data_IF_270479633959
#
_entry.id   IF_270479633959
#
_cell.length_a   1.000
_cell.length_b   1.000
_cell.length_c   1.000
_cell.angle_alpha   90.00
_cell.angle_beta   90.00
_cell.angle_gamma   90.00
#
_symmetry.space_group_name_H-M   'P 1'
#
loop_
_entity.id
_entity.type
_entity.pdbx_description
1 polymer ?
#
# COMPACT_ATOMS: atom_id res chain seq x y z
N UNK A 1 -29.14 -8.66 -3.54
CA UNK A 1 -28.23 -7.79 -3.59
C UNK A 1 -27.16 -7.86 -4.54
N UNK A 2 -26.23 -7.17 -5.94
CA UNK A 2 -25.39 -7.70 -6.86
C UNK A 2 -24.19 -7.09 -6.09
N UNK A 3 -23.19 -7.49 -6.81
CA UNK A 3 -21.60 -7.07 -6.94
C UNK A 3 -21.66 -5.76 -7.69
N UNK A 4 -20.64 -5.20 -7.21
CA UNK A 4 -20.42 -3.65 -7.86
C UNK A 4 -19.97 -3.82 -9.78
N UNK A 5 -20.58 -2.49 -10.35
CA UNK A 5 -20.29 -2.97 -11.84
C UNK A 5 -19.01 -2.84 -12.44
N UNK A 6 -18.63 -3.22 -13.30
CA UNK A 6 -16.99 -3.27 -14.19
C UNK A 6 -16.62 -1.90 -13.98
N UNK A 7 -17.42 -0.62 -14.52
CA UNK A 7 -17.46 0.90 -13.97
C UNK A 7 -17.01 1.01 -12.72
N UNK A 8 -17.83 1.30 -11.63
CA UNK A 8 -17.85 1.09 -10.57
C UNK A 8 -16.22 0.68 -9.80
N UNK A 9 -15.83 -0.72 -10.25
CA UNK A 9 -14.75 -1.12 -10.26
C UNK A 9 -13.32 -0.43 -10.02
N UNK A 10 -13.75 -0.44 -11.67
CA UNK A 10 -12.46 1.01 -12.45
C UNK A 10 -12.21 2.00 -12.15
N UNK A 11 -13.41 2.73 -11.77
CA UNK A 11 -13.29 4.21 -10.95
C UNK A 11 -12.68 4.27 -9.31
N UNK A 12 -12.77 3.25 -8.77
CA UNK A 12 -12.38 3.15 -7.37
C UNK A 12 -10.98 2.62 -7.16
N UNK A 13 -10.51 1.65 -8.55
CA UNK A 13 -9.47 1.17 -8.29
C UNK A 13 -8.76 2.18 -8.99
N UNK A 14 -8.81 2.97 -9.68
CA UNK A 14 -8.05 4.13 -10.59
C UNK A 14 -8.12 5.26 -9.18
N UNK A 15 -8.96 5.52 -8.52
CA UNK A 15 -8.97 6.51 -7.11
C UNK A 15 -8.28 6.34 -6.16
N UNK A 16 -8.20 4.73 -5.87
CA UNK A 16 -7.63 4.67 -4.49
C UNK A 16 -6.20 4.41 -4.92
N UNK A 17 -5.81 3.87 -6.01
CA UNK A 17 -4.34 4.07 -6.36
C UNK A 17 -3.54 5.02 -6.58
N UNK A 18 -4.36 6.30 -6.98
CA UNK A 18 -4.25 7.92 -6.92
C UNK A 18 -3.31 8.21 -5.66
N UNK A 19 -4.11 7.97 -4.96
CA UNK A 19 -4.59 8.34 -3.37
C UNK A 19 -3.22 7.67 -2.55
N UNK A 20 -3.08 6.61 -3.19
CA UNK A 20 -2.32 5.76 -2.22
C UNK A 20 -0.86 5.71 -2.70
N UNK A 21 -0.63 5.75 -4.27
CA UNK A 21 0.70 6.19 -4.58
C UNK A 21 1.05 7.46 -4.35
N UNK A 22 0.51 8.57 -4.39
CA UNK A 22 0.79 9.90 -3.76
C UNK A 22 1.29 9.64 -2.10
N UNK A 23 0.58 9.46 -1.38
CA UNK A 23 0.40 9.33 0.56
C UNK A 23 1.80 7.97 0.55
N UNK A 24 1.96 7.51 -0.09
CA UNK A 24 2.30 6.23 0.36
C UNK A 24 4.46 7.23 -0.40
N UNK A 25 4.70 7.38 -1.42
CA UNK A 25 5.71 7.92 -1.94
C UNK A 25 6.32 9.03 -1.12
N UNK A 26 5.21 10.10 -0.86
CA UNK A 26 5.15 10.92 0.08
C UNK A 26 5.87 10.47 1.30
N UNK A 27 5.20 9.50 1.94
CA UNK A 27 5.89 9.03 3.65
C UNK A 27 7.01 8.52 3.19
N UNK A 28 7.86 7.53 2.11
CA UNK A 28 8.80 7.65 1.93
C UNK A 28 10.08 8.92 1.74
N UNK A 29 9.63 9.53 0.90
CA UNK A 29 10.73 10.90 0.83
C UNK A 29 10.24 11.82 1.89
N UNK A 30 9.81 11.98 2.77
CA UNK A 30 9.66 12.86 4.02
C UNK A 30 10.09 12.67 5.04
N UNK A 31 10.99 12.62 5.85
CA UNK A 31 11.74 12.18 6.96
C UNK A 31 10.82 11.75 8.59
N UNK A 32 10.00 13.22 8.32
CA UNK A 32 8.79 13.52 9.35
C UNK A 32 8.27 12.57 9.23
N UNK A 33 7.48 11.79 7.77
CA UNK A 33 6.23 11.13 7.49
C UNK A 33 6.72 9.78 8.07
N UNK A 34 7.93 9.44 7.95
CA UNK A 34 8.65 8.19 7.63
C UNK A 34 7.74 7.00 9.17
N UNK A 35 7.19 7.62 10.29
CA UNK A 35 6.69 7.26 11.58
C UNK A 35 5.89 6.70 11.29
N UNK A 36 4.88 7.36 9.81
CA UNK A 36 3.55 6.49 9.59
C UNK A 36 3.54 5.12 8.16
N UNK A 37 4.76 5.08 8.48
CA UNK A 37 4.67 3.52 7.18
C UNK A 37 4.08 2.56 7.61
N UNK A 38 4.49 2.08 8.81
CA UNK A 38 3.23 0.81 9.59
C UNK A 38 1.97 1.20 9.31
N UNK A 39 1.26 2.48 9.08
CA UNK A 39 -0.16 2.58 8.60
C UNK A 39 -1.00 2.42 7.55
N UNK A 40 0.25 1.81 6.79
CA UNK A 40 -0.31 2.01 5.03
C UNK A 40 -0.70 0.26 4.80
N UNK A 41 0.05 -0.95 6.11
CA UNK A 41 0.25 -2.40 6.22
C UNK A 41 -1.52 -2.74 6.89
N UNK A 42 -1.46 -4.04 6.46
CA UNK A 42 -2.71 -5.05 7.35
C UNK A 42 -1.72 -4.93 8.41
N UNK A 43 -3.13 -5.28 9.57
CA UNK A 43 -2.75 -5.17 11.17
C UNK A 43 -3.39 -6.72 10.91
N UNK A 44 -2.47 -8.07 11.57
CA UNK A 44 -2.85 -8.95 11.72
C UNK A 44 -4.56 -9.12 12.95
N UNK A 45 -5.60 -10.17 12.62
CA UNK A 45 -6.50 -10.07 14.20
C UNK A 45 -6.87 -11.19 14.07
N UNK A 46 -7.74 -11.89 15.00
CA UNK A 46 -8.34 -13.46 15.39
C UNK A 46 -9.25 -13.82 13.64
N UNK A 47 -9.52 -12.55 12.71
CA UNK A 47 -10.21 -13.09 12.07
C UNK A 47 -9.68 -13.19 10.64
N UNK A 48 -8.37 -12.31 10.50
CA UNK A 48 -7.51 -12.01 9.26
C UNK A 48 -6.21 -12.09 10.22
N UNK A 49 -5.37 -13.07 10.31
CA UNK A 49 -4.64 -13.55 11.02
C UNK A 49 -2.89 -13.28 9.97
N UNK A 50 -3.20 -13.20 8.86
CA UNK A 50 -2.39 -13.09 7.84
C UNK A 50 -1.31 -11.83 7.89
N UNK A 51 -0.28 -11.75 8.50
CA UNK A 51 0.50 -10.91 8.08
C UNK A 51 0.66 -10.02 6.53
N UNK A 52 1.58 -8.69 6.40
CA UNK A 52 2.23 -8.06 5.26
C UNK A 52 3.12 -8.80 4.75
N UNK A 53 3.00 -9.31 3.33
CA UNK A 53 4.47 -10.20 2.69
C UNK A 53 4.77 -8.82 2.40
N UNK A 54 6.22 -8.75 2.24
CA UNK A 54 7.14 -7.58 1.64
C UNK A 54 8.47 -8.11 1.71
N UNK A 55 9.17 -8.30 0.27
CA UNK A 55 10.09 -8.36 -0.83
C UNK A 55 10.46 -7.07 -1.20
N UNK A 56 12.25 -6.81 -0.41
CA UNK A 56 12.86 -5.48 -1.05
C UNK A 56 14.20 -5.97 -1.85
N UNK A 57 14.44 -5.94 -2.87
CA UNK A 57 15.05 -6.46 -3.61
C UNK A 57 15.52 -8.13 -3.48
N UNK A 58 14.13 -8.86 -3.47
CA UNK A 58 14.67 -10.08 -2.99
C UNK A 58 15.09 -10.72 -1.72
N UNK A 59 15.13 -9.74 -0.78
CA UNK A 59 14.94 -9.53 0.25
C UNK A 59 13.86 -9.94 0.93
N UNK A 60 13.79 -11.10 2.07
CA UNK A 60 11.99 -10.67 2.65
C UNK A 60 12.03 -9.64 3.50
N UNK A 61 11.16 -8.95 3.66
CA UNK A 61 11.42 -8.40 5.17
C UNK A 61 10.27 -8.38 5.94
N UNK A 62 10.70 -8.91 7.23
CA UNK A 62 9.80 -9.59 8.32
C UNK A 62 8.33 -8.88 8.76
N UNK A 63 8.64 -7.83 8.71
CA UNK A 63 7.64 -7.14 9.34
C UNK A 63 7.20 -5.42 8.45
N UNK A 64 6.17 -4.90 8.55
CA UNK A 64 6.08 -3.31 7.92
C UNK A 64 6.98 -2.76 9.19
N UNK A 65 6.71 -3.07 10.46
CA UNK A 65 7.85 -2.42 11.42
C UNK A 65 9.60 -2.62 11.15
N UNK A 66 10.02 -3.62 10.54
CA UNK A 66 11.63 -3.48 9.65
C UNK A 66 11.51 -2.77 8.55
N UNK A 67 10.39 -2.93 8.37
CA UNK A 67 10.74 -1.93 6.72
C UNK A 67 10.75 -0.05 7.28
N UNK A 68 9.58 0.22 7.94
CA UNK A 68 9.61 1.65 8.77
C UNK A 68 11.61 1.89 9.27
N UNK A 69 11.61 0.89 10.29
CA UNK A 69 13.27 0.86 10.79
C UNK A 69 14.23 1.18 10.15
N UNK A 70 14.15 0.56 8.51
CA UNK A 70 15.22 0.26 7.77
C UNK A 70 14.79 2.01 7.30
N UNK A 71 13.71 2.71 7.02
CA UNK A 71 13.86 3.95 6.55
C UNK A 71 13.89 5.43 7.41
N UNK A 72 14.11 4.53 8.72
CA UNK A 72 14.25 5.73 9.77
C UNK A 72 15.40 5.83 10.33
N UNK A 73 16.26 4.53 10.29
CA UNK A 73 17.66 4.16 10.67
C UNK A 73 19.01 4.01 9.94
N UNK A 74 18.36 3.66 8.64
CA UNK A 74 19.43 3.26 7.43
C UNK A 74 19.38 4.10 6.82
N UNK A 75 18.35 4.65 5.95
CA UNK A 75 18.25 5.64 5.12
C UNK A 75 18.14 6.91 4.97
N UNK A 76 18.95 8.06 4.46
CA UNK A 76 18.95 9.07 4.70
C UNK A 76 17.54 9.97 3.84
N UNK A 77 17.69 10.53 3.26
CA UNK A 77 16.90 11.50 2.09
C UNK A 77 16.70 10.31 1.20
N UNK A 78 15.38 10.22 0.42
CA UNK A 78 15.02 9.75 -0.40
C UNK A 78 14.09 10.50 -1.34
N UNK A 79 14.45 10.13 -3.24
CA UNK A 79 13.75 11.00 -3.85
C UNK A 79 13.03 9.86 -4.58
N UNK A 80 11.68 9.36 -4.11
CA UNK A 80 10.67 8.34 -5.09
C UNK A 80 10.03 9.08 -6.03
N UNK A 81 10.22 9.37 -7.50
CA UNK A 81 9.41 9.81 -8.09
C UNK A 81 8.60 8.80 -9.17
N UNK A 82 7.69 8.47 -8.60
CA UNK A 82 6.70 7.22 -9.81
C UNK A 82 5.91 8.31 -10.77
N UNK A 83 6.55 7.29 -11.93
CA UNK A 83 6.27 7.89 -13.27
C UNK A 83 5.05 7.77 -14.21
N UNK A 84 4.59 6.12 -13.78
CA UNK A 84 3.42 5.58 -14.19
C UNK A 84 3.45 4.08 -13.06
N UNK A 85 1.87 3.89 -12.98
CA UNK A 85 1.21 3.14 -12.24
C UNK A 85 0.04 3.17 -12.85
N UNK A 86 -0.10 1.47 -12.61
CA UNK A 86 -1.79 0.92 -13.45
C UNK A 86 -2.05 0.35 -12.25
N UNK A 87 -3.70 -0.11 -12.31
CA UNK A 87 -4.57 -0.59 -11.28
C UNK A 87 -5.18 -1.39 -11.78
N UNK A 88 -5.28 -3.08 -11.61
CA UNK A 88 -6.19 -3.89 -11.98
C UNK A 88 -6.94 -4.53 -10.31
N UNK A 89 -8.29 -4.90 -10.40
CA UNK A 89 -9.67 -5.29 -9.56
C UNK A 89 -9.49 -6.40 -9.68
N UNK A 90 -8.32 -7.61 -8.34
CA UNK A 90 -8.55 -8.61 -8.49
C UNK A 90 -9.28 -9.95 -7.19
N UNK A 91 -10.01 -8.79 -6.62
CA UNK A 91 -11.44 -9.11 -6.15
C UNK A 91 -12.55 -8.58 -6.14
N UNK A 92 -13.17 -8.61 -6.27
CA UNK A 92 -14.51 -7.29 -6.17
C UNK A 92 -15.42 -7.58 -4.54
N UNK A 93 -15.35 -8.43 -4.10
CA UNK A 93 -16.10 -8.57 -3.28
C UNK A 93 -15.06 -9.03 -1.73
N UNK A 94 -13.95 -8.89 -1.42
CA UNK A 94 -12.85 -9.34 -0.40
C UNK A 94 -13.71 -9.41 1.05
N UNK A 95 -13.85 -10.59 1.55
CA UNK A 95 -14.52 -10.14 2.94
C UNK A 95 -13.51 -11.30 3.95
N UNK A 96 -12.35 -11.20 3.77
CA UNK A 96 -11.00 -11.91 4.55
C UNK A 96 -11.15 -10.68 5.98
N UNK A 97 -11.31 -11.35 7.40
CA UNK A 97 -11.17 -10.35 8.47
C UNK A 97 -12.55 -9.70 8.66
N UNK A 98 -13.88 -9.97 8.05
CA UNK A 98 -15.21 -9.76 8.60
C UNK A 98 -16.40 -10.73 9.22
N UNK A 99 -16.65 -10.48 10.17
CA UNK A 99 -17.84 -11.16 10.86
C UNK A 99 -18.57 -11.60 10.15
N UNK A 100 -19.19 -13.17 9.91
CA UNK A 100 -19.96 -13.76 9.21
C UNK A 100 -21.47 -12.87 9.21
N UNK A 101 -21.72 -11.94 10.13
CA UNK A 101 -22.86 -11.66 10.08
C UNK A 101 -22.96 -10.07 9.14
N UNK A 102 -22.29 -9.82 8.85
CA UNK A 102 -21.56 -8.58 7.97
C UNK A 102 -21.11 -9.02 6.66
N UNK A 103 -20.89 -10.61 6.45
CA UNK A 103 -20.90 -10.55 4.81
C UNK A 103 -21.84 -10.63 4.07
N UNK A 104 -21.60 -9.83 2.75
CA UNK A 104 -22.87 -9.77 1.84
C UNK A 104 -22.16 -8.98 0.91
N UNK A 105 -22.89 -8.91 -0.43
CA UNK A 105 -22.55 -8.21 -1.89
C UNK A 105 -22.42 -6.64 -1.35
N UNK A 106 -21.51 -6.28 -1.75
CA UNK A 106 -21.44 -4.59 -2.02
C UNK A 106 -21.18 -3.91 -3.30
N UNK A 107 -22.12 -3.22 -3.50
CA UNK A 107 -22.82 -2.71 -4.65
C UNK A 107 -21.81 -1.42 -5.10
N UNK A 108 -21.34 -0.92 -4.08
CA UNK A 108 -20.76 0.40 -3.87
C UNK A 108 -19.21 0.34 -3.46
N UNK A 109 -18.46 -1.06 -4.02
CA UNK A 109 -17.34 -1.59 -4.30
C UNK A 109 -16.12 -1.14 -3.54
N UNK A 110 -16.20 -0.70 -2.21
CA UNK A 110 -15.69 -0.69 -1.18
C UNK A 110 -14.99 -1.94 -0.84
N UNK A 111 -15.67 -3.53 -0.86
CA UNK A 111 -14.97 -4.57 -0.54
C UNK A 111 -14.18 -4.74 -1.73
N UNK A 112 -13.49 -3.82 -3.01
CA UNK A 112 -12.55 -4.35 -3.56
C UNK A 112 -11.02 -4.50 -3.65
N UNK A 113 -10.10 -5.36 -3.50
CA UNK A 113 -8.85 -5.71 -3.38
C UNK A 113 -8.65 -5.42 -4.69
N UNK A 114 -7.30 -4.48 -5.02
CA UNK A 114 -6.49 -4.38 -5.86
C UNK A 114 -5.13 -4.77 -5.87
N UNK A 115 -4.38 -4.72 -7.34
CA UNK A 115 -3.60 -5.18 -7.44
C UNK A 115 -2.51 -3.58 -8.30
N UNK A 116 -1.64 -3.35 -8.21
CA UNK A 116 -1.07 -1.79 -8.77
C UNK A 116 0.30 -2.38 -8.72
N UNK A 117 0.81 -1.93 -9.98
CA UNK A 117 2.04 -2.10 -10.34
C UNK A 117 2.54 -0.56 -10.68
N UNK A 118 3.92 -0.27 -10.06
CA UNK A 118 4.14 1.36 -10.23
C UNK A 118 5.93 0.90 -10.96
N UNK A 119 6.15 2.13 -11.33
CA UNK A 119 7.35 2.44 -12.37
C UNK A 119 7.81 3.61 -11.80
N UNK A 120 8.80 4.09 -11.66
CA UNK A 120 9.34 5.31 -11.55
C UNK A 120 10.97 5.50 -11.35
N UNK A 121 11.28 6.44 -10.95
CA UNK A 121 12.90 6.65 -10.57
C UNK A 121 12.98 6.95 -9.40
N UNK A 122 13.98 6.32 -7.95
CA UNK A 122 14.41 6.64 -7.22
C UNK A 122 15.52 6.56 -6.69
N UNK A 123 16.17 7.82 -6.32
CA UNK A 123 17.89 8.28 -5.72
C UNK A 123 17.13 7.97 -4.08
N UNK A 124 18.59 8.31 -3.59
CA UNK A 124 19.16 7.46 -2.06
C UNK A 124 20.29 8.36 -1.67
N UNK A 125 19.92 8.93 -0.58
CA UNK A 125 21.33 9.61 0.06
C UNK A 125 20.93 9.21 1.47
N UNK A 126 22.89 8.75 1.54
CA UNK A 126 23.50 7.80 2.79
C UNK A 126 22.88 9.12 4.20
N UNK A 127 23.00 8.72 5.38
CA UNK A 127 22.63 9.41 5.91
C UNK A 127 23.88 10.74 6.54
N UNK A 128 24.94 10.17 5.99
CA UNK A 128 26.28 10.74 5.93
C UNK A 128 26.45 12.14 4.81
N UNK A 129 25.43 12.26 4.18
CA UNK A 129 24.81 13.11 2.82
C UNK A 129 25.36 12.51 1.49
N UNK A 130 25.95 11.21 1.73
CA UNK A 130 26.75 10.86 0.51
C UNK A 130 25.26 10.49 -0.69
N UNK A 131 25.28 11.23 -1.87
CA UNK A 131 24.15 11.22 -2.74
C UNK A 131 24.35 9.69 -3.35
N UNK A 132 23.29 8.87 -3.19
CA UNK A 132 23.68 7.68 -4.65
C UNK A 132 23.35 8.25 -5.49
N UNK A 133 23.15 7.00 -6.47
CA UNK A 133 22.83 7.32 -7.91
C UNK A 133 21.15 7.12 -8.12
N UNK A 134 20.86 7.30 -9.39
CA UNK A 134 19.38 7.77 -9.54
C UNK A 134 19.43 5.77 -10.55
N UNK A 135 18.01 5.26 -9.88
CA UNK A 135 18.00 4.10 -10.00
C UNK A 135 16.40 4.37 -10.47
N UNK A 136 15.88 3.38 -11.91
CA UNK A 136 14.55 3.10 -11.79
C UNK A 136 14.46 1.97 -11.01
N UNK A 137 13.41 2.17 -10.78
CA UNK A 137 12.55 0.91 -9.79
C UNK A 137 11.34 0.45 -10.57
N UNK A 138 10.66 -0.87 -9.89
CA UNK A 138 9.29 -1.33 -10.34
C UNK A 138 8.92 -1.91 -9.05
N UNK A 139 7.71 -1.22 -8.56
CA UNK A 139 6.98 -1.71 -7.51
C UNK A 139 5.41 -2.68 -7.73
N UNK A 140 5.48 -3.74 -7.09
CA UNK A 140 4.12 -3.97 -6.74
C UNK A 140 3.80 -4.20 -5.70
N UNK A 141 1.88 -4.20 -5.15
CA UNK A 141 1.02 -3.81 -4.15
C UNK A 141 -0.31 -4.78 -4.34
N UNK A 142 -0.29 -5.46 -3.40
CA UNK A 142 -1.98 -5.69 -3.75
C UNK A 142 -2.39 -5.07 -2.48
N UNK A 143 -3.47 -4.17 -3.02
CA UNK A 143 -4.63 -3.95 -1.58
C UNK A 143 -5.43 -4.31 -1.25
N UNK A 144 -5.95 -4.08 -0.03
CA UNK A 144 -6.67 -4.57 0.76
C UNK A 144 -7.51 -3.67 1.41
N UNK A 145 -8.86 -3.87 1.48
CA UNK A 145 -9.85 -2.83 2.62
C UNK A 145 -9.43 -2.85 4.05
N UNK A 146 -9.40 -1.65 3.98
CA UNK A 146 -9.60 -1.39 5.29
C UNK A 146 -10.98 -1.54 6.26
N UNK A 147 -11.67 -1.95 6.33
CA UNK A 147 -12.63 -2.34 7.14
C UNK A 147 -13.05 -1.24 8.67
N UNK A 148 -11.52 -0.61 9.31
CA UNK A 148 -12.03 0.19 10.37
C UNK A 148 -12.52 1.34 9.48
N UNK A 149 -11.79 1.62 8.32
CA UNK A 149 -12.03 3.34 7.72
C UNK A 149 -13.14 3.02 7.42
N UNK A 150 -14.24 2.47 7.39
CA UNK A 150 -15.77 2.06 7.14
C UNK A 150 -16.68 2.16 8.33
N UNK A 151 -15.88 2.16 9.36
CA UNK A 151 -16.76 2.67 10.52
C UNK A 151 -16.92 4.29 10.79
N UNK A 152 -18.81 4.45 10.57
CA UNK A 152 -19.23 5.14 10.77
C UNK A 152 -18.18 6.70 11.46
N UNK A 153 -17.74 5.99 12.56
CA UNK A 153 -16.58 6.45 14.19
C UNK A 153 -15.11 6.45 13.43
N UNK A 154 -15.14 6.52 12.48
CA UNK A 154 -13.55 6.49 12.23
C UNK A 154 -12.76 7.14 12.30
N UNK A 155 -11.56 7.89 12.58
CA UNK A 155 -11.02 8.74 12.27
C UNK A 155 -11.04 9.29 10.86
N UNK A 156 -10.74 10.72 11.11
CA UNK A 156 -10.33 11.24 9.82
C UNK A 156 -9.30 11.07 9.17
N UNK A 157 -9.04 11.10 8.41
CA UNK A 157 -7.53 10.60 7.32
C UNK A 157 -6.58 9.21 7.37
N UNK A 158 -8.09 8.24 8.40
CA UNK A 158 -7.49 6.61 8.17
C UNK A 158 -7.33 6.17 6.68
N UNK A 159 -6.37 5.48 6.52
CA UNK A 159 -5.99 4.79 5.28
C UNK A 159 -7.56 3.77 4.51
N UNK A 160 -8.22 3.77 3.58
CA UNK A 160 -9.23 3.40 3.04
C UNK A 160 -8.76 1.82 2.34
N UNK A 161 -7.27 2.03 2.29
CA UNK A 161 -7.11 0.42 2.02
C UNK A 161 -5.51 0.36 2.48
N UNK A 162 -4.97 -0.50 2.42
CA UNK A 162 -3.50 -1.05 3.10
C UNK A 162 -3.23 -1.80 2.33
N UNK A 163 -1.67 -2.23 2.33
CA UNK A 163 -1.03 -3.37 1.68
C UNK A 163 -0.78 -4.38 2.18
N UNK A 164 -1.49 -5.51 1.83
CA UNK A 164 -1.29 -6.79 2.50
C UNK A 164 0.10 -7.26 1.09
N UNK A 165 0.79 -7.16 0.45
CA UNK A 165 1.39 -7.13 -0.30
C UNK A 165 2.57 -6.61 -1.23
N UNK A 166 3.94 -6.36 -1.04
CA UNK A 166 4.33 -5.45 -1.44
C UNK A 166 5.58 -6.29 -2.12
N UNK A 167 5.88 -6.00 -3.22
CA UNK A 167 7.91 -6.42 -4.49
C UNK A 167 7.87 -5.18 -4.59
N UNK A 168 9.51 -4.78 -4.13
CA UNK A 168 10.09 -3.75 -4.54
C UNK A 168 11.32 -4.02 -5.48
N UNK A 169 11.71 -3.88 -6.53
CA UNK A 169 13.37 -4.16 -7.33
C UNK A 169 13.71 -2.57 -7.76
N UNK A 170 14.61 -2.72 -7.66
CA UNK A 170 15.61 -1.80 -8.20
C UNK A 170 15.70 -2.54 -10.53
N UNK A 171 15.76 -1.49 -11.16
CA UNK A 171 16.00 -1.84 -12.18
C UNK A 171 17.66 -1.21 -12.24
N UNK A 172 18.00 -2.46 -13.47
CA UNK A 172 19.63 -1.50 -13.85
C UNK A 172 19.16 -0.13 -14.96
#
# INVERSE_FOLDING_TARGET
>A
MSNPTKDIQAELATKATDIFVESFYEALNKPNLRSTITSFYIKPSALAPAEASITINGNILPTPSAFQETFENKIGKTLYEAQAYDAHVINSNYNIGVEESKLGPDKDGKKISIAIMVSGQVKYTSKNGDEGEERGFMENFVLVPNVEARNPKAPKGIKKWLIQSQIFRLVL
#
